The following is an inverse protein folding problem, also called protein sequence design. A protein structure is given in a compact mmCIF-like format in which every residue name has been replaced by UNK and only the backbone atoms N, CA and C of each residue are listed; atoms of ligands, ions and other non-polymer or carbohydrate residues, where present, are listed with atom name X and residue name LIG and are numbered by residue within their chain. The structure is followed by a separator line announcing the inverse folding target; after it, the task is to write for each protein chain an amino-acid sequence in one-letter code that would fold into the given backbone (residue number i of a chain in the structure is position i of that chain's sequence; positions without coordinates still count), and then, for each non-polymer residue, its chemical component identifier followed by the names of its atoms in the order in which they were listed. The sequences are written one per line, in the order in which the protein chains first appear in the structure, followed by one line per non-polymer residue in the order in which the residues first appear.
data_IF_907062481886
#
_entry.id   IF_907062481886
#
_cell.length_a   1.000
_cell.length_b   1.000
_cell.length_c   1.000
_cell.angle_alpha   90.00
_cell.angle_beta   90.00
_cell.angle_gamma   90.00
#
_symmetry.space_group_name_H-M   'P 1'
#
loop_
_entity.id
_entity.type
_entity.pdbx_description
1 polymer ?
#
# COMPACT_ATOMS: atom_id res chain seq x y z
N UNK A 1 2.73 17.50 -33.28
CA UNK A 1 2.78 17.06 -32.16
C UNK A 1 3.83 17.63 -30.89
N UNK A 2 3.42 18.39 -30.09
CA UNK A 2 4.70 19.20 -29.18
C UNK A 2 5.48 17.69 -28.56
N UNK A 3 5.69 16.75 -28.23
CA UNK A 3 5.86 15.66 -27.53
C UNK A 3 6.70 14.16 -28.24
N UNK A 4 7.03 14.44 -29.33
CA UNK A 4 7.37 12.83 -29.93
C UNK A 4 8.99 13.03 -29.95
N UNK A 5 9.27 11.99 -29.02
CA UNK A 5 10.59 11.51 -29.10
C UNK A 5 11.22 11.87 -27.58
N UNK A 6 10.24 12.60 -26.83
CA UNK A 6 10.62 12.83 -24.95
C UNK A 6 10.96 11.84 -24.25
N UNK A 7 11.94 11.82 -23.60
CA UNK A 7 12.11 11.02 -22.24
C UNK A 7 11.53 11.32 -20.99
N UNK A 8 10.61 10.79 -20.42
CA UNK A 8 9.93 11.53 -19.97
C UNK A 8 10.68 11.18 -18.53
N UNK A 9 11.33 12.14 -17.52
CA UNK A 9 11.74 11.82 -16.26
C UNK A 9 11.31 13.10 -15.22
N UNK A 10 10.24 12.25 -14.62
CA UNK A 10 9.70 12.69 -13.15
C UNK A 10 10.40 13.17 -12.65
N UNK A 11 10.50 14.35 -11.85
CA UNK A 11 10.97 14.31 -10.53
C UNK A 11 9.21 14.65 -9.73
N UNK A 12 9.42 13.97 -8.79
CA UNK A 12 8.07 13.63 -7.79
C UNK A 12 9.19 14.35 -6.05
N UNK A 13 8.45 15.12 -5.92
CA UNK A 13 8.50 15.11 -4.15
C UNK A 13 6.80 15.17 -3.46
N UNK A 14 6.68 14.81 -2.62
CA UNK A 14 5.61 14.68 -1.95
C UNK A 14 5.89 14.99 -0.39
N UNK A 15 4.83 15.50 0.01
CA UNK A 15 4.66 15.92 1.54
C UNK A 15 2.99 15.21 1.83
N UNK A 16 2.86 14.47 3.41
CA UNK A 16 1.81 14.38 3.77
C UNK A 16 1.75 14.80 5.37
N UNK A 17 0.39 15.10 5.66
CA UNK A 17 -0.63 15.25 6.58
C UNK A 17 -1.47 14.39 6.86
N UNK A 18 -1.63 13.93 7.83
CA UNK A 18 -2.91 13.10 8.81
C UNK A 18 -2.94 13.58 9.72
N UNK A 19 -4.69 14.00 10.45
CA UNK A 19 -5.63 14.42 11.47
C UNK A 19 -6.43 13.81 11.90
N UNK A 20 -6.44 13.18 13.23
CA UNK A 20 -7.78 12.58 13.78
C UNK A 20 -8.81 13.31 13.32
N UNK A 21 -8.54 14.99 13.76
CA UNK A 21 -9.99 15.35 13.60
C UNK A 21 -10.50 14.94 15.04
N UNK A 22 -12.07 15.42 14.93
CA UNK A 22 -12.86 15.10 16.12
C UNK A 22 -13.19 13.57 16.85
N UNK A 23 -12.71 12.60 15.72
CA UNK A 23 -12.47 11.09 16.45
C UNK A 23 -11.63 10.90 17.14
N UNK A 24 -10.99 11.96 17.16
CA UNK A 24 -9.76 11.97 18.08
C UNK A 24 -8.68 10.42 18.13
N UNK A 25 -7.05 10.72 18.67
CA UNK A 25 -5.71 10.36 18.17
C UNK A 25 -5.94 8.55 18.49
N UNK A 26 -6.78 8.02 19.80
CA UNK A 26 -7.22 7.14 19.80
C UNK A 26 -7.49 6.71 18.96
N UNK A 27 -8.53 7.01 18.16
CA UNK A 27 -9.31 6.40 17.12
C UNK A 27 -8.83 6.96 15.56
N UNK A 28 -7.78 7.12 15.54
CA UNK A 28 -6.76 7.35 13.62
C UNK A 28 -6.78 5.71 13.09
N UNK A 29 -8.08 5.87 12.51
CA UNK A 29 -8.04 4.67 10.85
C UNK A 29 -6.67 4.84 10.16
N UNK A 30 -6.46 5.71 9.66
CA UNK A 30 -6.04 6.02 8.26
C UNK A 30 -4.53 5.90 8.43
N UNK A 31 -3.96 4.87 7.29
CA UNK A 31 -2.77 5.49 6.82
C UNK A 31 -2.02 5.63 5.68
N UNK A 32 -1.03 5.99 5.07
CA UNK A 32 -0.43 6.23 4.29
C UNK A 32 1.10 5.56 3.83
N UNK A 33 1.62 5.49 2.95
CA UNK A 33 2.44 5.11 2.11
C UNK A 33 3.40 6.35 0.92
N UNK A 34 4.29 6.20 1.15
CA UNK A 34 5.18 7.31 0.32
C UNK A 34 6.34 6.50 -0.11
N UNK A 35 6.59 6.12 -1.13
CA UNK A 35 8.11 5.76 -1.62
C UNK A 35 8.61 6.12 -2.70
N UNK A 36 9.48 7.41 -2.65
CA UNK A 36 9.87 8.11 -3.49
C UNK A 36 11.38 8.48 -3.90
N UNK A 37 12.19 7.70 -4.49
CA UNK A 37 11.83 6.58 -5.49
C UNK A 37 11.56 5.48 -4.22
N UNK A 38 10.42 5.01 -5.24
CA UNK A 38 10.46 2.96 -4.82
C UNK A 38 11.62 2.01 -5.40
N UNK A 39 12.26 1.71 -4.38
CA UNK A 39 13.40 0.71 -4.48
C UNK A 39 12.42 -0.43 -6.06
N UNK A 40 13.26 -0.54 -7.02
CA UNK A 40 12.89 -1.32 -8.16
C UNK A 40 14.12 -1.91 -8.87
N UNK A 41 13.98 -3.11 -9.44
CA UNK A 41 14.95 -3.99 -9.71
C UNK A 41 15.55 -3.22 -11.32
N UNK A 42 14.46 -3.15 -12.01
CA UNK A 42 14.49 -2.07 -13.56
C UNK A 42 15.29 -0.77 -13.29
N UNK A 43 15.93 -0.02 -14.31
CA UNK A 43 16.52 1.48 -14.19
C UNK A 43 15.42 2.42 -14.57
N UNK A 44 14.20 2.02 -14.14
CA UNK A 44 12.59 3.44 -14.48
C UNK A 44 12.80 3.77 -13.57
N UNK A 45 12.99 4.85 -13.31
CA UNK A 45 12.56 5.71 -11.75
C UNK A 45 11.04 5.49 -11.77
N UNK A 46 10.61 4.86 -10.18
CA UNK A 46 9.50 4.72 -9.80
C UNK A 46 9.11 5.13 -8.90
N UNK A 47 7.81 5.61 -8.83
CA UNK A 47 7.57 6.33 -7.25
C UNK A 47 6.21 5.67 -6.69
N UNK A 48 5.75 5.77 -5.82
CA UNK A 48 4.64 4.87 -4.60
C UNK A 48 3.84 6.06 -3.79
N UNK A 49 2.85 6.57 -3.66
CA UNK A 49 1.87 7.18 -3.08
C UNK A 49 0.56 6.23 -3.01
N UNK A 50 0.36 6.33 -1.38
CA UNK A 50 -1.03 5.68 -1.30
C UNK A 50 -1.07 6.45 -0.12
N UNK A 51 -2.88 6.33 0.21
CA UNK A 51 -3.62 6.78 1.24
C UNK A 51 -4.37 5.29 1.82
N UNK A 52 -4.91 5.03 3.11
CA UNK A 52 -6.23 3.78 3.82
C UNK A 52 -6.31 4.50 4.02
N UNK A 53 -7.61 4.38 4.11
CA UNK A 53 -9.10 4.61 5.47
C UNK A 53 -9.35 3.28 6.07
N UNK A 54 -9.23 3.23 7.06
CA UNK A 54 -9.32 2.16 7.91
C UNK A 54 -10.86 2.10 8.94
N UNK A 55 -11.37 0.71 8.61
CA UNK A 55 -12.29 0.83 9.18
C UNK A 55 -12.58 -0.51 9.81
N UNK A 56 -13.07 -0.33 11.22
CA UNK A 56 -12.99 -1.31 12.75
C UNK A 56 -11.69 -1.13 13.21
N UNK A 57 -10.98 -0.64 13.23
CA UNK A 57 -9.59 -0.48 13.78
C UNK A 57 -8.56 0.02 12.48
N UNK A 58 -7.40 0.25 13.12
CA UNK A 58 -6.40 0.98 11.95
C UNK A 58 -5.28 -0.45 11.32
N UNK A 59 -5.71 -1.53 11.63
CA UNK A 59 -4.59 -2.63 11.95
C UNK A 59 -4.86 -2.93 10.13
N UNK A 60 -5.94 -3.39 9.36
CA UNK A 60 -5.49 -3.54 7.77
C UNK A 60 -4.76 -2.24 7.28
N UNK A 61 -5.43 -1.22 7.60
CA UNK A 61 -4.81 0.39 6.85
C UNK A 61 -3.34 0.22 7.28
N UNK A 62 -3.05 0.28 8.51
CA UNK A 62 -1.37 0.11 8.61
C UNK A 62 -0.69 -1.10 8.05
N UNK A 63 -1.18 -2.39 7.90
CA UNK A 63 -0.56 -3.08 7.26
C UNK A 63 -0.34 -3.27 6.18
N UNK A 64 -1.84 -2.62 5.44
CA UNK A 64 -1.42 -2.41 3.88
C UNK A 64 -0.10 -1.39 3.64
N UNK A 65 0.06 -0.26 4.14
CA UNK A 65 0.75 0.73 4.60
C UNK A 65 2.64 0.57 4.84
N UNK A 66 2.79 -0.53 5.39
CA UNK A 66 3.66 -1.37 5.83
C UNK A 66 4.18 -2.34 4.91
N UNK A 67 3.42 -2.62 3.69
CA UNK A 67 3.72 -3.90 3.22
C UNK A 67 3.83 -3.30 1.76
N UNK A 68 3.03 -2.64 1.08
CA UNK A 68 2.84 -2.47 -0.29
C UNK A 68 4.01 -2.13 -0.82
N UNK A 69 4.74 -1.32 -0.76
CA UNK A 69 6.23 -0.66 -0.79
C UNK A 69 7.11 -1.94 -0.96
N UNK A 70 6.73 -2.48 -0.25
CA UNK A 70 7.91 -3.85 0.17
C UNK A 70 7.18 -4.87 -0.81
N UNK A 71 5.97 -5.22 -1.05
CA UNK A 71 5.37 -6.43 -1.83
C UNK A 71 5.20 -5.82 -3.86
N UNK A 72 5.03 -4.96 -3.89
CA UNK A 72 5.06 -4.25 -5.29
C UNK A 72 6.39 -4.50 -5.77
N UNK A 73 7.77 -4.24 -5.59
CA UNK A 73 8.78 -4.47 -6.29
C UNK A 73 9.28 -5.65 -6.58
N UNK A 74 9.11 -6.46 -5.47
CA UNK A 74 9.17 -8.14 -5.08
C UNK A 74 8.03 -8.97 -6.37
N UNK A 75 7.03 -8.68 -6.41
CA UNK A 75 6.33 -9.19 -7.71
C UNK A 75 6.21 -8.32 -9.06
N UNK A 76 6.77 -7.21 -9.67
CA UNK A 76 6.97 -6.63 -10.50
C UNK A 76 7.32 -7.11 -11.43
N UNK A 77 8.83 -7.86 -10.76
CA UNK A 77 9.63 -8.38 -11.45
C UNK A 77 9.12 -9.61 -12.68
N UNK A 78 8.07 -10.12 -11.96
CA UNK A 78 7.15 -11.17 -13.07
C UNK A 78 6.04 -10.77 -13.43
N UNK A 79 5.90 -8.77 -14.24
CA UNK A 79 4.61 -8.46 -14.47
C UNK A 79 5.38 -7.66 -15.77
N UNK A 80 4.73 -7.59 -16.64
CA UNK A 80 4.55 -6.95 -18.17
C UNK A 80 4.30 -5.38 -17.79
N UNK A 81 3.41 -5.00 -17.46
CA UNK A 81 2.96 -3.86 -16.87
C UNK A 81 2.73 -3.39 -15.73
N UNK A 82 2.79 -1.79 -14.87
CA UNK A 82 2.75 -1.45 -13.96
C UNK A 82 1.60 -1.80 -13.03
N UNK A 83 0.51 -1.43 -13.76
CA UNK A 83 -0.75 -1.73 -13.46
C UNK A 83 -1.33 -3.79 -13.00
N UNK A 84 -0.67 -4.20 -13.43
CA UNK A 84 -0.46 -6.01 -13.33
C UNK A 84 0.36 -6.00 -11.56
N UNK A 85 1.40 -5.42 -11.86
CA UNK A 85 2.28 -5.28 -10.41
C UNK A 85 1.93 -4.98 -9.66
N UNK A 86 1.24 -3.58 -9.51
CA UNK A 86 0.08 -3.08 -8.71
C UNK A 86 -1.03 -3.87 -8.00
N UNK A 87 -1.88 -4.76 -9.26
CA UNK A 87 -3.33 -5.43 -9.07
C UNK A 87 -2.22 -6.89 -8.43
N UNK A 88 -1.59 -7.23 -8.44
CA UNK A 88 -0.43 -8.14 -7.62
C UNK A 88 -0.11 -8.04 -6.53
N UNK A 89 0.23 -7.08 -6.14
CA UNK A 89 1.06 -6.45 -4.96
C UNK A 89 -0.29 -6.42 -4.02
N UNK A 90 -1.05 -5.64 -4.45
CA UNK A 90 -2.49 -5.47 -3.19
C UNK A 90 -3.41 -7.17 -2.81
N UNK A 91 -3.32 -7.93 -4.58
CA UNK A 91 -3.68 -9.36 -4.02
C UNK A 91 -2.76 -9.85 -2.53
N UNK A 92 -1.59 -9.54 -2.96
CA UNK A 92 -1.12 -10.49 -1.93
C UNK A 92 -0.40 -10.12 -0.97
N UNK A 93 -0.79 -8.61 -0.50
CA UNK A 93 -0.74 -8.09 0.96
C UNK A 93 -2.22 -8.02 1.18
N UNK A 94 -3.23 -8.25 0.63
CA UNK A 94 -4.58 -8.63 1.51
C UNK A 94 -4.54 -10.01 2.13
N UNK A 95 -4.29 -11.02 1.03
CA UNK A 95 -3.77 -12.28 1.57
C UNK A 95 -2.85 -12.63 2.30
N UNK A 96 -1.60 -11.62 2.87
CA UNK A 96 -0.61 -12.24 4.00
C UNK A 96 -1.28 -11.14 5.20
N UNK A 97 -2.25 -10.44 5.04
CA UNK A 97 -3.35 -9.85 6.56
C UNK A 97 -3.98 -11.12 6.76
N UNK A 98 -4.85 -11.56 6.01
CA UNK A 98 -6.25 -12.17 6.39
C UNK A 98 -5.22 -13.47 6.63
N UNK A 99 -3.89 -14.08 6.45
CA UNK A 99 -3.41 -14.84 7.34
C UNK A 99 -2.79 -15.00 8.58
N UNK A 100 -2.61 -13.64 8.75
CA UNK A 100 -2.28 -12.92 9.97
C UNK A 100 -3.32 -12.88 10.80
N UNK A 101 -4.21 -11.91 10.37
CA UNK A 101 -5.43 -12.46 11.46
C UNK A 101 -5.99 -13.61 11.85
N UNK A 102 -5.87 -14.73 10.51
CA UNK A 102 -6.40 -15.89 11.37
C UNK A 102 -5.34 -16.84 12.08
N UNK A 103 -3.98 -16.65 11.82
CA UNK A 103 -2.76 -17.04 12.63
C UNK A 103 -3.23 -16.63 13.85
N UNK A 104 -3.44 -15.22 14.44
CA UNK A 104 -3.83 -14.17 15.76
C UNK A 104 -4.93 -14.89 16.36
N UNK A 105 -5.92 -15.03 15.47
CA UNK A 105 -7.61 -15.61 15.82
C UNK A 105 -7.06 -17.20 16.32
N UNK A 106 -6.34 -18.32 16.05
CA UNK A 106 -6.05 -19.25 16.32
C UNK A 106 -4.95 -19.31 17.71
N UNK A 107 -4.38 -18.13 17.89
CA UNK A 107 -3.35 -17.97 19.39
C UNK A 107 -4.13 -17.84 20.09
N UNK A 108 -5.44 -17.30 19.91
CA UNK A 108 -6.50 -17.59 21.25
C UNK A 108 -6.97 -18.51 21.91
N UNK A 109 -7.56 -18.12 23.40
CA UNK A 109 -7.76 -19.83 23.87
C UNK A 109 -8.92 -19.74 23.81
N UNK A 110 -8.83 -21.42 23.57
CA UNK A 110 -10.52 -21.81 23.30
C UNK A 110 -11.64 -21.11 23.67
N UNK A 111 -12.32 -20.81 22.69
CA UNK A 111 -13.78 -19.82 23.37
C UNK A 111 -13.82 -18.53 23.36
N UNK A 112 -12.96 -18.01 23.20
CA UNK A 112 -12.30 -16.65 23.39
C UNK A 112 -12.71 -15.97 22.08
N UNK A 113 -13.88 -15.10 22.18
CA UNK A 113 -14.52 -14.32 21.03
C UNK A 113 -13.65 -13.86 19.47
N UNK A 114 -13.52 -14.30 19.01
CA UNK A 114 -12.97 -13.66 17.35
C UNK A 114 -13.52 -12.34 17.67
N UNK A 115 -12.53 -11.09 17.20
CA UNK A 115 -13.25 -9.79 16.47
C UNK A 115 -13.50 -9.84 14.80
N UNK A 116 -14.52 -9.37 14.83
CA UNK A 116 -14.85 -9.33 13.40
C UNK A 116 -12.81 -8.22 12.85
N UNK A 117 -12.29 -9.12 11.96
CA UNK A 117 -11.45 -8.39 11.11
C UNK A 117 -11.76 -7.14 10.39
N UNK A 118 -10.80 -6.09 10.73
CA UNK A 118 -10.81 -5.00 10.33
C UNK A 118 -10.56 -4.69 9.16
N UNK A 119 -10.45 -3.34 8.27
CA UNK A 119 -10.83 -3.30 6.72
C UNK A 119 -10.13 -1.91 6.83
N UNK A 120 -9.53 -1.59 5.11
CA UNK A 120 -9.64 -0.37 4.73
C UNK A 120 -10.07 -0.45 3.29
N UNK A 121 -10.50 0.83 2.84
CA UNK A 121 -10.39 1.63 1.76
C UNK A 121 -8.73 1.64 1.31
N UNK A 122 -8.62 2.28 -0.18
CA UNK A 122 -7.03 2.11 -0.43
C UNK A 122 -7.00 3.24 -1.91
N UNK A 123 -5.94 4.10 -2.31
CA UNK A 123 -6.20 4.78 -3.64
C UNK A 123 -4.63 4.57 -3.24
N UNK A 124 -3.83 4.50 -4.55
CA UNK A 124 -2.62 4.43 -4.76
C UNK A 124 -2.61 4.77 -6.30
N UNK A 125 -0.96 5.52 -6.17
CA UNK A 125 -0.64 6.18 -7.17
C UNK A 125 0.74 5.81 -7.84
N UNK A 126 0.66 5.43 -8.92
CA UNK A 126 2.58 4.55 -8.92
C UNK A 126 3.01 5.73 -10.52
N UNK A 127 3.59 6.49 -10.48
CA UNK A 127 4.16 7.30 -11.03
C UNK A 127 6.06 6.75 -11.63
N UNK A 128 5.45 6.49 -12.73
CA UNK A 128 6.39 5.19 -13.83
C UNK A 128 7.56 6.49 -14.60
N UNK A 129 9.08 6.98 -14.56
CA UNK A 129 9.53 7.43 -15.50
C UNK A 129 9.76 6.48 -16.94
N UNK A 130 10.61 6.93 -17.69
CA UNK A 130 10.46 6.50 -19.21
C UNK A 130 11.74 5.34 -18.57
N UNK A 131 12.31 4.36 -19.24
CA UNK A 131 13.25 3.49 -19.14
C UNK A 131 14.85 3.96 -19.47
#
# INVERSE_FOLDING_TARGET
AWFEGAIYVPQVSAGVLATAGARGIDRMEDAHCVATPLEHPGSQRVDLISVFDGHRGAACARFAADNLSTALPRLWKDCAAPTEALRRAFVAVDAAYVASEDAAAAALPTGAPRAAPAGCTALAVLVCGAT
#
